data_IF_473863347871
#
_entry.id   IF_473863347871
#
_cell.length_a   1.000
_cell.length_b   1.000
_cell.length_c   1.000
_cell.angle_alpha   90.00
_cell.angle_beta   90.00
_cell.angle_gamma   90.00
#
_symmetry.space_group_name_H-M   'P 1'
#
loop_
_entity.id
_entity.type
_entity.pdbx_description
1 polymer ?
#
# COMPACT_ATOMS: atom_id res chain seq x y z
N UNK A 1 -11.35 -1.98 25.74
CA UNK A 1 -12.17 -3.08 25.00
C UNK A 1 -12.75 -3.88 25.44
N UNK A 2 -12.87 -4.57 26.18
CA UNK A 2 -13.22 -5.60 27.12
C UNK A 2 -14.52 -6.43 26.77
N UNK A 3 -15.73 -5.46 26.32
CA UNK A 3 -16.81 -5.49 26.08
C UNK A 3 -17.12 -5.85 24.40
N UNK A 4 -16.31 -5.33 23.71
CA UNK A 4 -16.42 -5.27 22.29
C UNK A 4 -16.55 -7.00 21.70
N UNK A 5 -15.53 -8.00 22.77
CA UNK A 5 -16.01 -9.05 22.02
C UNK A 5 -16.74 -9.93 22.02
N UNK A 6 -17.68 -9.39 23.54
CA UNK A 6 -19.07 -10.24 23.46
C UNK A 6 -19.80 -9.79 22.36
N UNK A 7 -19.75 -8.67 21.57
CA UNK A 7 -20.89 -8.27 20.98
C UNK A 7 -21.16 -9.70 19.41
N UNK A 8 -21.66 -9.80 19.17
CA UNK A 8 -22.30 -10.85 17.22
C UNK A 8 -21.43 -10.25 16.44
N UNK A 9 -20.75 -11.25 15.83
CA UNK A 9 -19.55 -10.86 14.94
C UNK A 9 -20.22 -10.27 13.44
N UNK A 10 -21.40 -9.91 13.30
CA UNK A 10 -21.91 -9.25 12.51
C UNK A 10 -22.35 -7.48 13.17
N UNK A 11 -22.28 -7.66 14.25
CA UNK A 11 -22.25 -6.02 14.77
C UNK A 11 -20.93 -5.62 14.86
N UNK A 12 -19.78 -6.59 14.99
CA UNK A 12 -18.19 -5.85 15.21
C UNK A 12 -17.63 -5.87 13.69
N UNK A 13 -17.95 -6.71 12.51
CA UNK A 13 -17.62 -6.73 11.90
C UNK A 13 -18.20 -4.58 11.10
N UNK A 14 -19.17 -4.66 11.32
CA UNK A 14 -20.55 -3.89 10.84
C UNK A 14 -19.67 -1.72 11.58
N UNK A 15 -19.25 -2.59 12.85
CA UNK A 15 -18.05 -1.34 13.50
C UNK A 15 -16.71 -1.46 12.62
N UNK A 16 -16.20 -1.98 12.13
CA UNK A 16 -15.24 -1.59 11.70
C UNK A 16 -15.22 -1.67 10.55
N UNK A 17 -16.17 -1.80 9.78
CA UNK A 17 -16.77 -1.28 8.22
C UNK A 17 -17.04 -0.13 8.55
N UNK A 18 -17.63 0.63 9.41
CA UNK A 18 -17.78 1.94 9.75
C UNK A 18 -17.26 2.79 10.50
N UNK A 19 -16.03 2.23 10.83
CA UNK A 19 -14.88 3.04 11.23
C UNK A 19 -13.37 3.43 10.49
N UNK A 20 -14.17 3.07 9.06
CA UNK A 20 -12.83 3.26 7.69
C UNK A 20 -13.08 4.64 7.38
N UNK A 21 -12.04 5.39 7.88
CA UNK A 21 -12.22 6.90 7.11
C UNK A 21 -11.85 7.48 6.17
N UNK A 22 -11.78 7.85 5.07
CA UNK A 22 -11.76 8.81 4.11
C UNK A 22 -10.45 9.78 3.84
N UNK A 23 -9.21 9.13 3.43
CA UNK A 23 -7.80 9.83 3.50
C UNK A 23 -7.36 10.24 2.26
N UNK A 24 -6.31 11.05 2.65
CA UNK A 24 -5.10 11.15 1.02
C UNK A 24 -4.26 10.39 1.51
N UNK A 25 -4.15 9.19 0.31
CA UNK A 25 -2.34 8.04 0.44
C UNK A 25 -1.52 8.19 -0.28
N UNK A 26 -0.26 9.40 0.18
CA UNK A 26 0.82 9.23 -0.83
C UNK A 26 1.50 8.18 -1.11
N UNK A 27 1.24 7.81 -2.37
CA UNK A 27 2.01 7.03 -2.99
C UNK A 27 2.98 7.29 -3.57
N UNK A 28 4.19 7.01 -3.51
CA UNK A 28 5.42 7.29 -3.60
C UNK A 28 6.11 5.97 -4.13
N UNK A 29 7.03 6.41 -5.23
CA UNK A 29 8.37 5.20 -5.41
C UNK A 29 9.43 5.80 -5.50
N UNK A 30 10.34 5.13 -5.02
CA UNK A 30 11.63 5.55 -4.40
C UNK A 30 12.89 4.29 -5.01
N UNK A 31 13.81 5.07 -6.56
CA UNK A 31 14.86 4.47 -7.03
C UNK A 31 15.92 4.52 -6.27
N UNK A 32 16.66 3.11 -6.32
CA UNK A 32 17.55 3.15 -5.43
C UNK A 32 18.54 1.74 -6.43
N UNK A 33 19.95 2.05 -6.26
CA UNK A 33 21.17 1.59 -6.82
C UNK A 33 21.04 0.09 -6.65
N UNK A 34 21.23 -0.78 -7.08
CA UNK A 34 21.59 -2.53 -6.61
C UNK A 34 22.98 -2.35 -6.12
N UNK A 35 22.89 -3.33 -5.22
CA UNK A 35 24.87 -3.46 -4.77
C UNK A 35 25.40 -3.39 -6.19
N UNK A 36 26.83 -2.17 -5.87
CA UNK A 36 27.77 -2.13 -6.28
C UNK A 36 28.50 -3.33 -6.93
N UNK A 37 28.56 -4.77 -6.47
CA UNK A 37 29.33 -5.67 -6.34
C UNK A 37 28.77 -6.45 -7.34
N UNK A 38 27.45 -6.35 -8.15
CA UNK A 38 27.00 -7.41 -9.08
C UNK A 38 27.63 -5.83 -10.37
N UNK A 39 28.40 -6.88 -11.24
CA UNK A 39 28.82 -6.80 -12.90
C UNK A 39 28.11 -5.67 -13.44
N UNK A 40 29.33 -5.02 -13.18
CA UNK A 40 29.58 -3.22 -14.40
C UNK A 40 28.79 -3.53 -15.62
N UNK A 41 28.30 -4.23 -16.37
CA UNK A 41 27.81 -5.23 -17.74
C UNK A 41 26.65 -5.13 -17.88
N UNK A 42 25.80 -5.47 -17.18
CA UNK A 42 24.49 -5.72 -16.84
C UNK A 42 23.52 -4.01 -16.75
N UNK A 43 23.28 -3.53 -17.75
CA UNK A 43 22.96 -2.08 -17.52
C UNK A 43 22.24 -2.00 -16.22
N UNK A 44 22.40 -0.62 -15.42
CA UNK A 44 22.05 -0.84 -14.13
C UNK A 44 20.21 -0.94 -14.31
N UNK A 45 19.90 -2.03 -13.30
CA UNK A 45 18.72 -2.36 -13.32
C UNK A 45 18.21 -1.84 -11.80
N UNK A 46 17.86 0.06 -12.01
CA UNK A 46 17.22 -0.02 -10.76
C UNK A 46 16.18 -0.55 -10.35
N UNK A 47 16.60 -0.65 -8.79
CA UNK A 47 15.43 -1.16 -8.04
C UNK A 47 14.38 0.28 -7.64
N UNK A 48 13.02 -0.44 -7.56
CA UNK A 48 11.89 0.65 -7.52
C UNK A 48 11.19 0.03 -6.34
N UNK A 49 11.40 0.38 -4.81
CA UNK A 49 10.62 0.27 -4.16
C UNK A 49 9.43 1.33 -3.64
N UNK A 50 8.00 0.95 -3.17
CA UNK A 50 6.74 1.80 -2.42
C UNK A 50 7.04 1.94 -1.42
N UNK A 51 6.84 2.95 -0.96
CA UNK A 51 7.07 4.20 0.32
C UNK A 51 5.46 4.77 0.21
N UNK A 52 4.89 4.88 1.51
CA UNK A 52 3.83 6.16 1.58
C UNK A 52 4.51 6.75 3.17
N UNK A 53 4.28 8.31 3.33
CA UNK A 53 4.33 8.68 4.42
C UNK A 53 2.93 8.60 4.96
N UNK A 54 2.26 8.60 4.61
CA UNK A 54 0.70 8.62 5.30
C UNK A 54 0.72 7.12 6.64
N UNK A 55 0.56 7.56 7.59
CA UNK A 55 0.57 6.95 8.65
C UNK A 55 -0.57 5.84 8.38
N UNK A 56 -0.01 4.17 9.38
CA UNK A 56 -0.78 2.98 9.17
C UNK A 56 -2.64 3.17 9.86
N UNK A 57 -3.69 3.53 9.61
CA UNK A 57 -4.85 3.58 9.89
C UNK A 57 -5.01 3.09 11.05
N UNK A 58 -5.49 3.88 11.95
CA UNK A 58 -5.05 3.34 13.94
C UNK A 58 -6.40 2.22 13.83
N UNK A 59 -7.30 1.86 12.84
CA UNK A 59 -7.94 0.51 13.18
C UNK A 59 -7.25 -1.15 12.91
N UNK A 60 -6.48 -0.72 12.10
CA UNK A 60 -5.63 -1.22 11.48
C UNK A 60 -4.54 -2.27 12.82
N UNK A 61 -4.35 -1.17 13.63
CA UNK A 61 -3.17 -1.37 14.57
C UNK A 61 -4.07 -1.58 16.00
N UNK A 62 -5.32 -1.66 15.78
CA UNK A 62 -6.15 -2.39 17.22
C UNK A 62 -6.19 -3.70 17.38
N UNK A 63 -6.43 -4.54 16.77
CA UNK A 63 -6.21 -5.72 16.80
C UNK A 63 -6.35 -6.86 15.56
N UNK A 64 -6.17 -8.05 15.45
CA UNK A 64 -5.97 -9.06 14.80
C UNK A 64 -7.35 -8.78 13.39
N UNK A 65 -8.77 -8.93 14.87
CA UNK A 65 -9.74 -9.01 13.69
C UNK A 65 -9.88 -7.41 13.00
N UNK A 66 -9.96 -6.56 13.37
CA UNK A 66 -9.82 -5.45 12.37
C UNK A 66 -8.98 -5.51 11.66
N UNK A 67 -7.93 -6.05 12.01
CA UNK A 67 -6.78 -5.79 10.74
C UNK A 67 -7.08 -6.96 9.19
N UNK A 68 -8.37 -8.07 9.38
CA UNK A 68 -8.32 -9.41 8.61
C UNK A 68 -9.68 -9.46 8.39
N UNK A 69 -10.32 -8.27 8.27
CA UNK A 69 -11.79 -8.11 7.83
C UNK A 69 -11.77 -7.90 6.69
N UNK A 70 -11.07 -7.61 5.63
CA UNK A 70 -10.45 -6.51 4.58
C UNK A 70 -11.39 -5.36 4.14
N UNK A 71 -11.28 -4.37 5.38
CA UNK A 71 -11.61 -2.96 5.44
C UNK A 71 -10.76 -2.42 4.42
N UNK A 72 -9.41 -2.95 4.71
CA UNK A 72 -8.07 -1.72 4.21
C UNK A 72 -7.25 -3.78 3.56
N UNK A 73 -6.77 -2.99 2.39
CA UNK A 73 -5.86 -4.01 1.97
C UNK A 73 -4.56 -3.83 1.75
N UNK A 74 -3.69 -4.59 1.45
CA UNK A 74 -2.46 -4.35 1.11
C UNK A 74 -2.08 -4.20 -0.54
N UNK A 75 -2.00 -2.79 -0.75
CA UNK A 75 -1.89 -2.70 -2.47
C UNK A 75 -0.36 -2.13 -3.00
N UNK A 76 -0.28 -1.91 -3.83
CA UNK A 76 0.46 -1.13 -4.46
C UNK A 76 2.05 -1.79 -4.66
N UNK A 77 1.88 -3.33 -4.16
CA UNK A 77 3.17 -4.35 -4.52
C UNK A 77 3.83 -4.50 -5.82
N UNK A 78 2.75 -4.41 -6.51
CA UNK A 78 3.13 -4.64 -8.11
C UNK A 78 3.84 -3.37 -9.13
N UNK A 79 3.70 -2.26 -8.12
CA UNK A 79 4.37 -1.13 -8.27
C UNK A 79 6.37 -1.07 -8.32
N UNK A 80 6.39 -2.38 -7.80
CA UNK A 80 7.95 -3.07 -7.12
C UNK A 80 8.49 -3.18 -8.25
N UNK A 81 9.79 -2.94 -8.43
CA UNK A 81 10.40 -3.82 -9.65
C UNK A 81 12.22 -3.87 -8.75
N UNK A 82 12.22 -5.82 -8.15
CA UNK A 82 12.92 -6.05 -7.75
C UNK A 82 13.97 -7.29 -8.56
N UNK A 83 14.96 -7.12 -8.83
CA UNK A 83 15.52 -7.61 -9.48
C UNK A 83 15.45 -9.65 -9.54
N UNK A 84 15.44 -10.43 -10.38
CA UNK A 84 15.16 -11.60 -10.33
C UNK A 84 16.22 -12.58 -9.07
N UNK A 85 17.41 -11.96 -8.68
CA UNK A 85 18.36 -12.77 -7.57
C UNK A 85 17.71 -12.25 -6.61
N UNK A 86 16.75 -11.35 -6.02
CA UNK A 86 16.34 -10.79 -4.50
C UNK A 86 14.87 -11.61 -4.73
N UNK A 87 15.29 -12.84 -3.60
CA UNK A 87 13.58 -13.39 -3.05
C UNK A 87 12.73 -12.19 -3.02
N UNK A 88 11.76 -12.73 -4.18
CA UNK A 88 10.55 -11.62 -3.95
C UNK A 88 9.56 -11.17 -2.76
N UNK A 89 9.56 -12.47 -1.82
CA UNK A 89 9.10 -12.55 -0.92
C UNK A 89 9.56 -12.23 0.41
N UNK A 90 10.99 -11.54 0.67
CA UNK A 90 11.34 -10.67 1.70
C UNK A 90 11.77 -9.19 1.36
N UNK A 91 11.29 -9.23 0.28
CA UNK A 91 11.33 -7.33 -0.59
C UNK A 91 10.23 -6.49 -0.47
N UNK A 92 8.56 -7.38 -0.72
CA UNK A 92 7.61 -6.77 -0.97
C UNK A 92 7.13 -5.83 -0.12
N UNK A 93 7.33 -4.57 -0.29
CA UNK A 93 6.63 -3.35 0.44
C UNK A 93 5.12 -3.29 -0.08
N UNK A 94 4.32 -2.52 0.65
CA UNK A 94 2.84 -2.31 0.46
C UNK A 94 2.23 -1.39 1.21
N UNK A 95 1.36 -0.85 1.04
CA UNK A 95 0.70 0.46 1.50
C UNK A 95 -0.64 -0.26 1.58
N UNK A 96 -1.12 -0.21 2.93
CA UNK A 96 -2.78 -0.76 3.63
C UNK A 96 -3.47 0.80 2.86
N UNK A 97 -4.34 0.55 2.06
CA UNK A 97 -5.21 1.14 1.36
C UNK A 97 -6.55 0.54 1.41
N UNK A 98 -7.58 1.52 1.41
CA UNK A 98 -9.16 1.29 1.08
C UNK A 98 -9.79 2.13 0.06
N UNK A 99 -9.29 0.68 -1.74
CA UNK A 99 -9.69 1.94 -2.82
C UNK A 99 -10.72 2.60 -2.94
N UNK A 100 -12.03 2.39 -2.28
CA UNK A 100 -12.84 2.86 -2.07
C UNK A 100 -13.24 4.05 -1.23
N UNK A 101 -12.56 4.23 -0.70
CA UNK A 101 -12.56 5.53 0.31
C UNK A 101 -11.12 6.48 -0.03
N UNK A 102 -10.03 5.51 0.17
CA UNK A 102 -8.87 6.64 -0.07
C UNK A 102 -8.82 7.36 -0.92
N UNK A 103 -8.51 8.26 -1.20
CA UNK A 103 -7.81 9.07 -2.59
C UNK A 103 -6.06 9.03 -2.73
N UNK A 104 -5.73 8.41 -4.00
CA UNK A 104 -4.73 8.14 -4.46
C UNK A 104 -3.78 9.52 -4.56
N UNK A 105 -2.38 9.39 -3.98
CA UNK A 105 -1.72 11.18 -4.32
C UNK A 105 -0.90 10.35 -4.71
N UNK A 106 -0.21 10.63 -6.06
CA UNK A 106 1.48 10.32 -6.67
C UNK A 106 2.25 11.45 -6.44
N UNK A 107 1.92 12.34 -6.20
CA UNK A 107 2.77 13.69 -6.05
C UNK A 107 3.55 14.29 -7.51
N UNK A 108 4.11 14.82 -7.73
CA UNK A 108 4.78 15.36 -9.21
C UNK A 108 5.10 14.07 -9.84
N UNK A 109 4.60 12.54 -9.69
CA UNK A 109 5.20 11.79 -10.36
C UNK A 109 4.15 11.73 -11.79
N UNK A 110 4.52 10.87 -12.97
CA UNK A 110 3.69 10.97 -14.05
C UNK A 110 2.20 9.63 -14.13
N UNK A 111 1.20 9.97 -14.50
CA UNK A 111 0.67 8.90 -14.48
C UNK A 111 0.95 7.40 -14.98
N UNK A 112 1.50 7.47 -15.72
CA UNK A 112 1.94 6.02 -16.37
C UNK A 112 2.46 5.18 -15.22
N UNK A 113 3.13 5.47 -14.00
CA UNK A 113 3.92 5.32 -13.30
C UNK A 113 2.78 4.54 -12.32
N UNK A 114 1.54 4.52 -12.76
CA UNK A 114 0.49 3.83 -11.98
C UNK A 114 0.01 2.83 -13.01
N UNK A 115 0.69 2.73 -14.42
CA UNK A 115 -0.32 1.55 -14.99
C UNK A 115 -0.75 0.24 -14.89
N UNK A 116 0.19 -0.16 -14.20
CA UNK A 116 0.39 -1.84 -13.04
C UNK A 116 -0.98 -1.72 -12.48
N UNK A 117 -1.70 -0.87 -11.67
CA UNK A 117 -2.76 -0.21 -10.35
C UNK A 117 -4.05 0.50 -10.98
N UNK A 118 -3.84 0.80 -12.63
CA UNK A 118 -5.19 1.70 -13.12
C UNK A 118 -6.19 1.42 -12.89
N UNK A 119 -6.32 0.04 -13.21
CA UNK A 119 -7.61 -0.72 -13.08
C UNK A 119 -8.55 -0.84 -11.54
N UNK A 120 -7.25 -0.65 -10.46
CA UNK A 120 -7.72 -1.10 -9.01
C UNK A 120 -7.97 0.56 -8.23
N UNK A 121 -7.18 1.44 -8.81
CA UNK A 121 -7.00 2.69 -8.83
C UNK A 121 -8.48 3.37 -8.72
N UNK A 122 -9.55 3.79 -7.49
CA UNK A 122 -10.41 4.20 -7.91
C UNK A 122 -10.54 6.06 -7.83
N UNK A 123 -9.83 6.33 -7.31
CA UNK A 123 -9.90 8.06 -6.68
C UNK A 123 -8.21 8.30 -6.54
N UNK A 124 -7.63 9.73 -7.96
CA UNK A 124 -6.53 10.07 -7.84
C UNK A 124 -6.72 11.46 -7.64
N UNK A 125 -5.68 11.90 -7.29
CA UNK A 125 -5.66 13.59 -6.98
C UNK A 125 -4.73 13.57 -7.99
N UNK A 126 -4.37 14.52 -8.86
CA UNK A 126 -3.67 15.39 -9.92
C UNK A 126 -3.45 16.79 -9.22
N UNK A 127 -1.86 17.20 -9.03
CA UNK A 127 -1.63 17.88 -9.10
C UNK A 127 -1.24 19.01 -9.99
N UNK A 128 -2.17 19.93 -10.42
CA UNK A 128 -1.85 20.67 -11.73
C UNK A 128 -0.79 21.75 -11.68
#
# INVERSE_FOLDING_TARGET
FHYFPYLPWELRARVWELSAEPRVVHVRTVEYDGNPLSDASAGKKQHKAVISLTPIPAMLQVCRESRNLGVYRQCFSELQRTPEFVSKASSMRYIWSNLDLDIIDIGPRDLRDLKLVAQTTKRLKLER
#
